data_IF_451793347935
#
_entry.id   IF_451793347935
#
_cell.length_a   1.000
_cell.length_b   1.000
_cell.length_c   1.000
_cell.angle_alpha   90.00
_cell.angle_beta   90.00
_cell.angle_gamma   90.00
#
_symmetry.space_group_name_H-M   'P 1'
#
loop_
_entity.id
_entity.type
_entity.pdbx_description
1 polymer ?
#
# COMPACT_ATOMS: atom_id res chain seq x y z
N UNK A 1 2.37 10.67 -3.70
CA UNK A 1 3.71 10.19 -3.85
C UNK A 1 4.58 10.19 -2.94
N UNK A 2 4.67 11.57 -1.99
CA UNK A 2 5.84 11.62 -0.69
C UNK A 2 5.23 10.09 0.19
N UNK A 3 3.98 9.79 0.57
CA UNK A 3 3.54 8.62 1.54
C UNK A 3 4.18 7.24 1.07
N UNK A 4 4.25 7.42 -0.56
CA UNK A 4 5.08 5.68 -1.22
C UNK A 4 6.45 5.91 -0.98
N UNK A 5 7.37 6.83 -0.93
CA UNK A 5 8.48 7.83 -0.93
C UNK A 5 9.10 6.80 0.97
N UNK A 6 7.82 7.26 1.74
CA UNK A 6 8.30 7.20 3.44
C UNK A 6 8.26 5.90 3.57
N UNK A 7 6.89 4.95 3.53
CA UNK A 7 6.52 3.31 3.25
C UNK A 7 7.97 2.94 2.53
N UNK A 8 8.31 2.91 1.43
CA UNK A 8 9.36 2.30 1.03
C UNK A 8 10.51 2.70 1.69
N UNK A 9 11.24 3.63 2.83
CA UNK A 9 12.43 3.93 2.74
C UNK A 9 12.17 3.13 4.84
N UNK A 10 10.70 3.37 5.38
CA UNK A 10 10.48 2.49 6.37
C UNK A 10 11.00 1.28 6.36
N UNK A 11 10.28 0.81 5.04
CA UNK A 11 10.14 -1.03 4.97
C UNK A 11 11.55 -1.27 4.49
N UNK A 12 12.28 -0.68 4.06
CA UNK A 12 13.84 -0.96 3.70
C UNK A 12 14.64 -1.05 5.03
N UNK A 13 14.19 -0.21 5.92
CA UNK A 13 15.10 0.10 7.14
C UNK A 13 14.66 -0.44 8.55
N UNK A 14 13.71 -1.28 8.43
CA UNK A 14 12.59 -2.30 9.26
C UNK A 14 13.38 -3.76 8.68
N UNK A 15 13.33 -3.61 7.46
CA UNK A 15 14.01 -4.98 6.87
C UNK A 15 15.49 -5.23 7.35
N UNK A 16 16.04 -4.05 7.61
CA UNK A 16 18.16 -4.27 7.56
C UNK A 16 17.71 -4.43 9.59
N UNK A 17 16.95 -3.49 10.08
CA UNK A 17 17.06 -4.58 11.80
C UNK A 17 16.28 -5.97 11.85
N UNK A 18 14.96 -6.32 11.11
CA UNK A 18 14.29 -7.92 11.09
C UNK A 18 15.40 -8.70 11.07
N UNK A 19 16.72 -8.48 9.82
CA UNK A 19 17.53 -9.62 9.87
C UNK A 19 17.84 -10.04 10.58
N UNK A 20 18.66 -8.84 11.52
CA UNK A 20 19.64 -9.43 12.65
C UNK A 20 18.60 -10.30 14.04
N UNK A 21 17.58 -9.89 14.07
CA UNK A 21 16.39 -10.71 14.78
C UNK A 21 15.75 -11.70 14.59
N UNK A 22 15.96 -12.07 12.80
CA UNK A 22 15.31 -13.68 12.27
C UNK A 22 16.49 -14.51 11.87
N UNK A 23 18.02 -14.12 12.15
CA UNK A 23 19.21 -14.89 12.30
C UNK A 23 19.34 -15.73 13.83
N UNK A 24 18.92 -14.39 14.80
CA UNK A 24 18.77 -15.09 16.26
C UNK A 24 17.69 -16.26 16.13
N UNK A 25 16.78 -15.42 15.82
CA UNK A 25 15.59 -16.54 15.54
C UNK A 25 15.72 -17.92 15.23
N UNK A 26 16.75 -17.59 14.00
CA UNK A 26 16.43 -19.00 13.55
C UNK A 26 17.60 -20.29 14.14
N UNK A 27 18.28 -19.71 14.67
CA UNK A 27 19.76 -20.48 16.15
C UNK A 27 18.54 -20.89 17.49
N UNK A 28 17.21 -20.76 17.28
CA UNK A 28 16.77 -20.91 18.41
C UNK A 28 15.39 -21.99 17.74
N UNK A 29 15.35 -22.20 16.28
CA UNK A 29 14.85 -23.05 15.65
C UNK A 29 13.62 -22.80 14.99
N UNK A 30 13.72 -21.40 14.78
CA UNK A 30 12.77 -21.34 13.80
C UNK A 30 12.60 -21.22 12.21
N UNK A 31 11.52 -22.07 11.67
CA UNK A 31 11.82 -22.45 10.18
C UNK A 31 12.00 -21.02 9.15
N UNK A 32 12.80 -21.06 8.20
CA UNK A 32 13.16 -20.06 7.19
C UNK A 32 11.48 -19.35 6.57
N UNK A 33 10.63 -20.70 6.22
CA UNK A 33 9.17 -20.31 5.86
C UNK A 33 8.45 -19.69 6.58
N UNK A 34 8.71 -19.43 8.21
CA UNK A 34 7.73 -18.87 8.99
C UNK A 34 8.03 -17.05 9.02
N UNK A 35 9.29 -17.09 8.86
CA UNK A 35 10.15 -15.74 8.54
C UNK A 35 9.72 -14.67 7.49
N UNK A 36 9.62 -16.07 6.45
CA UNK A 36 8.71 -15.31 4.78
C UNK A 36 7.66 -15.32 5.12
N UNK A 37 6.56 -15.83 5.82
CA UNK A 37 5.64 -15.51 5.87
C UNK A 37 4.80 -14.51 6.46
N UNK A 38 6.09 -14.37 7.92
CA UNK A 38 5.47 -13.22 8.59
C UNK A 38 5.46 -11.52 7.90
N UNK A 39 6.95 -11.42 7.29
CA UNK A 39 7.00 -10.41 6.56
C UNK A 39 6.14 -10.12 5.25
N UNK A 40 5.57 -11.18 4.76
CA UNK A 40 4.74 -10.86 3.55
C UNK A 40 3.62 -9.90 4.16
N UNK A 41 3.04 -10.85 5.00
CA UNK A 41 1.47 -10.22 5.94
C UNK A 41 2.05 -8.93 6.34
N UNK A 42 3.02 -8.40 6.62
CA UNK A 42 3.60 -7.22 7.26
C UNK A 42 3.32 -6.35 6.20
N UNK A 43 4.21 -6.70 5.06
CA UNK A 43 4.32 -5.79 3.85
C UNK A 43 2.86 -5.57 3.44
N UNK A 44 2.15 -6.26 3.24
CA UNK A 44 0.38 -6.59 2.84
C UNK A 44 -0.33 -5.41 3.49
N UNK A 45 0.10 -5.76 5.10
CA UNK A 45 -1.09 -4.54 5.78
C UNK A 45 -0.33 -3.41 5.63
N UNK A 46 0.97 -2.90 5.31
CA UNK A 46 1.70 -2.09 5.63
C UNK A 46 0.99 -1.10 4.29
N UNK A 47 1.30 -1.38 3.16
CA UNK A 47 0.85 -0.97 2.15
C UNK A 47 -0.81 -0.95 1.87
N UNK A 48 -1.34 -1.96 1.92
CA UNK A 48 -2.89 -1.92 0.93
C UNK A 48 -3.48 -1.13 2.24
N UNK A 49 -3.50 -1.25 3.95
CA UNK A 49 -4.14 -0.06 4.66
C UNK A 49 -4.26 1.21 4.05
N UNK A 50 -3.49 2.14 3.85
CA UNK A 50 -3.20 3.26 3.33
C UNK A 50 -4.72 3.55 2.14
N UNK A 51 -4.31 2.62 1.09
CA UNK A 51 -5.11 2.15 -0.20
C UNK A 51 -6.06 1.84 0.35
N UNK A 52 -6.87 1.28 1.33
CA UNK A 52 -8.49 1.03 1.69
C UNK A 52 -9.09 2.23 2.58
N UNK A 53 -7.97 2.63 3.37
CA UNK A 53 -8.39 4.48 3.99
C UNK A 53 -8.91 4.91 3.43
N UNK A 54 -8.33 5.48 1.79
CA UNK A 54 -8.10 6.55 0.72
C UNK A 54 -9.14 5.92 0.04
N UNK A 55 -10.11 4.44 -0.34
CA UNK A 55 -11.15 4.52 -0.78
C UNK A 55 -12.41 4.24 -0.69
N UNK A 56 -12.09 4.63 1.22
CA UNK A 56 -13.52 4.82 1.94
C UNK A 56 -13.61 6.27 1.88
N UNK A 57 -12.43 6.80 2.06
CA UNK A 57 -12.63 8.57 1.90
C UNK A 57 -13.11 8.70 0.79
N UNK A 58 -12.72 8.53 -0.08
CA UNK A 58 -13.18 8.89 -1.56
C UNK A 58 -14.66 8.76 -1.60
N UNK A 59 -15.05 7.69 -1.04
CA UNK A 59 -16.55 7.08 -1.20
C UNK A 59 -17.59 7.82 -0.23
N UNK A 60 -17.32 8.09 1.37
CA UNK A 60 -17.55 9.23 1.61
C UNK A 60 -17.74 10.66 1.08
N UNK A 61 -16.48 11.03 0.54
CA UNK A 61 -16.38 12.65 -0.45
C UNK A 61 -17.07 12.73 -1.28
N UNK A 62 -17.75 11.59 -1.95
CA UNK A 62 -18.40 11.22 -3.03
C UNK A 62 -19.81 12.05 -3.19
N UNK A 63 -20.73 11.75 -2.20
CA UNK A 63 -21.65 12.60 -2.31
C UNK A 63 -21.83 14.30 -2.29
N UNK A 64 -20.30 14.76 -1.56
CA UNK A 64 -19.97 16.26 -1.05
C UNK A 64 -19.36 16.31 -2.47
N UNK A 65 -18.60 16.03 -3.34
CA UNK A 65 -18.44 16.23 -4.37
C UNK A 65 -19.24 16.48 -5.27
N UNK A 66 -20.44 15.86 -5.94
CA UNK A 66 -20.96 16.01 -6.93
C UNK A 66 -22.07 16.74 -6.56
N UNK A 67 -22.39 17.06 -4.88
CA UNK A 67 -23.76 18.26 -5.12
C UNK A 67 -22.61 19.74 -5.37
N UNK A 68 -20.98 20.11 -4.90
CA UNK A 68 -20.39 21.12 -5.25
C UNK A 68 -20.10 21.35 -7.21
N UNK A 69 -20.27 19.99 -7.40
CA UNK A 69 -20.32 19.88 -9.39
C UNK A 69 -21.43 20.49 -9.50
N UNK A 70 -22.87 20.26 -9.02
CA UNK A 70 -23.79 20.76 -9.24
C UNK A 70 -24.54 22.19 -9.61
N UNK A 71 -23.17 23.15 -8.35
CA UNK A 71 -23.01 24.27 -8.16
C UNK A 71 -22.43 24.73 -9.18
N UNK A 72 -21.72 24.31 -9.82
CA UNK A 72 -21.50 24.28 -10.91
C UNK A 72 -21.95 23.99 -12.69
N UNK A 73 -23.02 23.77 -12.15
CA UNK A 73 -24.12 23.33 -13.79
C UNK A 73 -23.67 22.03 -13.96
N UNK A 74 -22.85 21.11 -13.35
CA UNK A 74 -22.29 20.22 -14.08
C UNK A 74 -23.29 18.65 -12.85
N UNK A 75 -24.10 18.02 -13.94
CA UNK A 75 -25.13 17.17 -13.36
C UNK A 75 -25.05 16.01 -13.53
N UNK A 76 -23.45 15.48 -14.62
CA UNK A 76 -23.49 14.17 -15.14
C UNK A 76 -22.87 13.43 -14.09
N UNK A 77 -23.64 12.71 -12.98
CA UNK A 77 -23.03 11.71 -12.28
C UNK A 77 -22.68 10.68 -11.96
N UNK A 78 -22.75 10.11 -13.35
CA UNK A 78 -22.04 8.62 -14.30
C UNK A 78 -20.99 9.02 -14.72
N UNK A 79 -20.52 10.14 -15.28
CA UNK A 79 -19.38 10.96 -15.83
C UNK A 79 -18.64 10.99 -14.67
N UNK A 80 -18.93 11.79 -13.29
CA UNK A 80 -18.46 12.03 -12.23
C UNK A 80 -17.60 10.67 -11.35
N UNK A 81 -18.69 9.87 -11.77
CA UNK A 81 -18.36 8.41 -10.77
C UNK A 81 -17.33 7.35 -11.95
N UNK A 82 -17.41 7.62 -12.65
CA UNK A 82 -16.40 7.07 -14.26
C UNK A 82 -15.35 7.61 -14.03
N UNK A 83 -15.09 9.19 -13.60
CA UNK A 83 -14.03 9.73 -13.44
C UNK A 83 -12.70 9.46 -11.90
N UNK A 84 -14.01 9.30 -11.09
CA UNK A 84 -13.67 9.43 -9.90
C UNK A 84 -13.09 7.86 -9.49
N UNK A 85 -14.06 6.68 -10.48
CA UNK A 85 -13.80 5.19 -10.38
C UNK A 85 -11.59 4.74 -11.06
N UNK A 86 -11.93 5.12 -12.01
CA UNK A 86 -10.49 5.68 -13.13
C UNK A 86 -9.31 6.47 -12.61
N UNK A 87 -10.00 7.27 -11.63
CA UNK A 87 -8.53 7.58 -10.88
C UNK A 87 -8.10 7.09 -9.68
N UNK A 88 -8.79 6.31 -8.78
CA UNK A 88 -9.16 5.62 -8.08
C UNK A 88 -8.11 4.21 -8.42
N UNK A 89 -8.20 3.43 -9.78
CA UNK A 89 -7.80 2.58 -10.21
C UNK A 89 -6.56 3.06 -10.62
N UNK A 90 -6.21 3.91 -11.26
CA UNK A 90 -4.67 4.17 -11.74
C UNK A 90 -4.07 4.38 -10.75
N UNK A 91 -4.18 4.79 -9.39
CA UNK A 91 -3.61 4.79 -7.87
C UNK A 91 -3.54 3.73 -7.82
N UNK A 92 -4.66 2.53 -7.46
CA UNK A 92 -4.19 1.49 -6.95
C UNK A 92 -3.06 0.63 -7.72
N UNK A 93 -3.43 1.01 -9.18
CA UNK A 93 -2.36 -0.15 -10.23
C UNK A 93 -1.19 0.86 -9.69
N UNK A 94 -0.79 2.00 -9.33
CA UNK A 94 1.06 2.44 -9.44
C UNK A 94 1.22 1.98 -7.78
N UNK A 95 0.10 2.30 -6.95
CA UNK A 95 0.40 1.54 -6.04
C UNK A 95 1.12 -0.24 -5.62
N UNK A 96 0.09 -0.90 -6.51
CA UNK A 96 0.55 -2.23 -6.59
C UNK A 96 1.89 -2.49 -7.42
N UNK A 97 2.38 -1.36 -7.99
CA UNK A 97 3.73 -1.73 -8.86
C UNK A 97 5.11 -1.24 -7.61
N UNK A 98 4.49 -0.60 -6.91
CA UNK A 98 5.83 0.06 -6.06
C UNK A 98 5.51 -0.79 -4.78
N UNK A 99 4.79 -1.45 -4.43
CA UNK A 99 4.56 -3.08 -3.45
C UNK A 99 5.57 -3.81 -4.09
N UNK A 100 4.98 -4.27 -5.32
CA UNK A 100 6.02 -5.25 -6.06
C UNK A 100 8.04 -5.02 -6.18
N UNK A 101 8.15 -3.37 -6.05
CA UNK A 101 9.14 -3.09 -6.29
C UNK A 101 9.59 -2.93 -4.92
N UNK A 102 9.13 -3.09 -3.56
CA UNK A 102 9.64 -2.81 -2.30
C UNK A 102 9.70 -4.37 -1.83
N UNK A 103 8.78 -5.19 -1.65
CA UNK A 103 8.29 -6.47 -1.30
C UNK A 103 9.51 -7.32 -2.02
N UNK A 104 10.26 -6.89 -3.10
CA UNK A 104 11.35 -7.44 -4.22
C UNK A 104 12.24 -7.22 -3.38
N UNK A 105 13.03 -6.02 -3.03
CA UNK A 105 13.73 -5.73 -2.77
C UNK A 105 14.41 -6.04 -1.10
N UNK A 106 12.78 -6.07 -0.30
CA UNK A 106 13.44 -6.32 1.12
C UNK A 106 13.37 -8.11 1.16
N UNK A 107 12.79 -8.89 0.06
CA UNK A 107 13.25 -9.85 -0.29
C UNK A 107 14.47 -10.20 -0.48
N UNK A 108 14.93 -9.79 -1.57
CA UNK A 108 16.85 -9.88 -2.15
C UNK A 108 17.10 -9.62 -0.88
N UNK A 109 16.98 -8.46 0.60
CA UNK A 109 17.84 -8.16 1.39
C UNK A 109 17.98 -9.40 2.83
N UNK A 110 16.82 -10.19 3.10
CA UNK A 110 16.81 -11.15 3.52
C UNK A 110 17.10 -12.28 3.32
N UNK A 111 17.26 -12.22 1.90
CA UNK A 111 18.20 -13.27 1.38
C UNK A 111 19.66 -13.55 0.95
N UNK A 112 20.49 -12.62 2.01
CA UNK A 112 21.46 -12.29 1.57
C UNK A 112 22.41 -12.06 2.30
#
# INVERSE_FOLDING_TARGET
>A
MAAVLIIYYKQISEGYEDRERYLVMQKVGMEPKTVRRSINSQLLVVFFAPLAVAAIHVAFDFSLMTRLLTLFSLHNGSLALLCTAGTLAVFAVIYALVYRATARAYYKLVRA
#
